data_IF_386653479063
#
_entry.id   IF_386653479063
#
_cell.length_a   1.000
_cell.length_b   1.000
_cell.length_c   1.000
_cell.angle_alpha   90.00
_cell.angle_beta   90.00
_cell.angle_gamma   90.00
#
_symmetry.space_group_name_H-M   'P 1'
#
loop_
_entity.id
_entity.type
_entity.pdbx_description
1 polymer ?
#
# COMPACT_ATOMS: atom_id res chain seq x y z
N UNK A 1 20.26 27.96 -2.16
CA UNK A 1 20.25 27.35 -2.82
C UNK A 1 21.31 26.28 -2.22
N UNK A 2 20.84 25.04 -1.97
CA UNK A 2 19.72 23.67 -2.06
C UNK A 2 19.73 22.95 -0.94
N UNK A 3 18.10 22.53 -0.83
CA UNK A 3 17.74 21.97 -0.01
C UNK A 3 17.35 20.58 -0.60
N UNK A 4 18.34 19.85 -1.88
CA UNK A 4 17.21 18.89 -2.51
C UNK A 4 17.72 17.83 -2.37
N UNK A 5 18.80 17.40 -1.05
CA UNK A 5 19.25 16.55 -0.75
C UNK A 5 18.23 15.14 0.35
N UNK A 6 17.80 15.86 0.95
CA UNK A 6 16.79 15.40 2.04
C UNK A 6 15.90 13.50 0.99
N UNK A 7 15.52 14.08 0.07
CA UNK A 7 14.48 13.39 -0.85
C UNK A 7 15.03 12.09 -1.37
N UNK A 8 16.06 12.76 -1.94
CA UNK A 8 16.61 11.20 -2.72
C UNK A 8 17.30 10.29 -1.67
N UNK A 9 18.13 10.34 -0.35
CA UNK A 9 18.49 9.70 0.47
C UNK A 9 17.26 8.99 1.31
N UNK A 10 15.89 9.67 1.15
CA UNK A 10 15.24 8.55 1.64
C UNK A 10 14.48 7.66 0.82
N UNK A 11 14.43 7.97 -0.93
CA UNK A 11 14.13 6.91 -1.27
C UNK A 11 14.74 6.02 -1.66
N UNK A 12 16.24 5.84 -1.76
CA UNK A 12 16.97 5.09 -1.83
C UNK A 12 17.45 4.04 -0.59
N UNK A 13 17.02 4.68 0.38
CA UNK A 13 16.82 3.72 1.62
C UNK A 13 15.48 3.02 1.52
N UNK A 14 14.53 3.23 0.91
CA UNK A 14 13.21 2.94 1.06
C UNK A 14 13.38 1.68 -0.16
N UNK A 15 13.97 2.13 -1.15
CA UNK A 15 14.49 0.99 -1.75
C UNK A 15 15.30 0.05 -1.80
N UNK A 16 16.16 0.35 -0.74
CA UNK A 16 17.30 -0.43 -0.23
C UNK A 16 16.42 -1.37 0.70
N UNK A 17 15.66 -0.98 1.50
CA UNK A 17 14.56 -1.67 2.23
C UNK A 17 13.56 -2.88 1.65
N UNK A 18 13.35 -2.36 0.31
CA UNK A 18 12.38 -3.54 -0.44
C UNK A 18 13.28 -3.87 -1.03
N UNK A 19 14.68 -4.25 -1.58
CA UNK A 19 15.46 -4.81 -2.27
C UNK A 19 15.65 -6.15 -1.19
N UNK A 20 15.98 -5.38 0.24
CA UNK A 20 16.36 -6.39 1.33
C UNK A 20 15.51 -7.31 1.94
N UNK A 21 13.76 -6.98 1.65
CA UNK A 21 12.29 -7.65 2.02
C UNK A 21 12.75 -8.86 0.64
N UNK A 22 12.83 -8.15 -0.37
CA UNK A 22 12.85 -8.97 -1.87
C UNK A 22 13.40 -10.16 -1.43
N UNK A 23 14.93 -10.03 -1.33
CA UNK A 23 16.15 -10.41 -1.22
C UNK A 23 15.58 -11.86 0.39
N UNK A 24 15.16 -11.17 1.35
CA UNK A 24 14.88 -11.93 2.72
C UNK A 24 13.45 -12.90 1.78
N UNK A 25 12.75 -12.84 1.08
CA UNK A 25 11.82 -13.44 0.57
C UNK A 25 12.07 -14.48 -0.39
N UNK A 26 13.02 -14.13 -1.00
CA UNK A 26 13.91 -15.39 -1.58
C UNK A 26 14.70 -16.66 -0.51
N UNK A 27 14.88 -15.74 0.41
CA UNK A 27 15.97 -16.95 1.34
C UNK A 27 14.78 -17.48 2.20
N UNK A 28 13.72 -17.45 1.70
CA UNK A 28 12.66 -18.06 2.66
C UNK A 28 11.99 -19.86 2.61
N UNK A 29 11.94 -20.45 3.60
CA UNK A 29 11.99 -22.07 3.41
C UNK A 29 11.18 -22.28 2.17
N UNK A 30 11.67 -23.06 1.77
CA UNK A 30 10.84 -24.09 0.16
C UNK A 30 9.53 -24.44 0.63
N UNK A 31 9.39 -24.26 1.97
CA UNK A 31 7.53 -24.52 2.57
C UNK A 31 6.63 -23.69 1.64
N UNK A 32 5.56 -24.14 2.13
CA UNK A 32 3.86 -23.45 1.13
C UNK A 32 3.80 -22.18 1.67
N UNK A 33 4.03 -21.56 3.00
CA UNK A 33 3.84 -20.57 3.62
C UNK A 33 5.24 -19.69 3.21
N UNK A 34 6.07 -19.96 2.60
CA UNK A 34 7.38 -19.54 2.23
C UNK A 34 7.09 -19.04 1.03
N UNK A 35 6.75 -19.95 0.04
CA UNK A 35 6.01 -19.67 -1.57
C UNK A 35 4.92 -18.51 -1.65
N UNK A 36 3.92 -18.67 -0.44
CA UNK A 36 2.63 -17.96 -0.99
C UNK A 36 3.02 -16.50 -0.40
N UNK A 37 4.29 -16.37 1.15
CA UNK A 37 4.66 -14.90 1.15
C UNK A 37 5.34 -14.50 -0.47
N UNK A 38 6.38 -15.35 -0.55
CA UNK A 38 6.92 -15.35 -2.12
C UNK A 38 6.58 -14.45 -3.18
N UNK A 39 5.26 -14.99 -3.32
CA UNK A 39 4.01 -15.14 -4.52
C UNK A 39 3.30 -13.32 -3.81
N UNK A 40 3.45 -13.10 -3.13
CA UNK A 40 2.58 -11.94 -2.33
C UNK A 40 3.85 -10.40 -2.46
N UNK A 41 4.93 -10.71 -2.53
CA UNK A 41 5.68 -9.63 -2.70
C UNK A 41 5.34 -8.59 -3.95
N UNK A 42 4.79 -8.85 -5.23
CA UNK A 42 4.08 -7.88 -5.91
C UNK A 42 3.21 -6.97 -5.58
N UNK A 43 2.39 -7.75 -4.48
CA UNK A 43 0.76 -7.34 -4.18
C UNK A 43 1.60 -6.15 -2.97
N UNK A 44 2.13 -6.53 -2.03
CA UNK A 44 2.82 -5.78 -1.03
C UNK A 44 4.05 -4.93 -1.59
N UNK A 45 4.06 -5.05 -3.02
CA UNK A 45 5.01 -3.49 -3.25
C UNK A 45 3.78 -2.68 -3.48
N UNK A 46 2.62 -3.06 -4.34
CA UNK A 46 1.71 -2.11 -5.26
C UNK A 46 0.82 -1.45 -3.23
N UNK A 47 0.45 -2.39 -3.02
CA UNK A 47 -0.25 -2.00 -1.50
C UNK A 47 0.68 -0.69 -1.23
N UNK A 48 1.69 -1.00 -0.69
CA UNK A 48 2.40 0.24 -0.12
C UNK A 48 2.78 1.57 -1.20
N UNK A 49 3.19 1.16 -2.04
CA UNK A 49 3.51 2.39 -3.51
C UNK A 49 1.74 2.97 -3.22
N UNK A 50 0.57 2.94 -3.47
CA UNK A 50 -0.52 3.00 -3.65
C UNK A 50 -0.79 3.88 -1.85
N UNK A 51 -0.73 3.44 -1.03
CA UNK A 51 -0.31 4.14 0.67
C UNK A 51 0.01 5.48 0.42
N UNK A 52 2.08 4.91 -0.23
CA UNK A 52 2.41 6.03 -0.19
C UNK A 52 1.90 7.52 -1.00
N UNK A 53 1.20 6.87 -2.50
CA UNK A 53 1.18 7.68 -2.94
C UNK A 53 -0.19 8.62 -2.62
N UNK A 54 -1.22 8.10 -1.78
CA UNK A 54 -2.05 8.97 -1.15
C UNK A 54 -1.63 9.66 -0.62
N UNK A 55 -0.71 10.42 0.14
CA UNK A 55 0.10 10.74 0.66
C UNK A 55 0.28 12.11 0.05
N UNK A 56 0.39 12.19 -1.42
CA UNK A 56 0.73 13.12 -2.20
C UNK A 56 -0.51 13.77 -2.85
N UNK A 57 -1.56 13.25 -2.90
CA UNK A 57 -2.67 12.94 -3.71
C UNK A 57 -3.13 14.53 -3.65
N UNK A 58 -2.62 15.78 -2.32
CA UNK A 58 -2.70 17.10 -2.87
C UNK A 58 -1.55 17.89 -4.22
N UNK A 59 -0.45 17.07 -4.32
CA UNK A 59 -0.05 17.48 -5.44
C UNK A 59 -1.08 17.31 -6.90
N UNK A 60 -2.02 16.83 -6.72
CA UNK A 60 -2.88 16.69 -7.95
C UNK A 60 -3.76 17.89 -8.45
N UNK A 61 -4.09 18.06 -9.51
CA UNK A 61 -5.05 19.22 -9.45
C UNK A 61 -5.94 18.76 -9.27
N UNK A 62 -6.91 19.53 -8.53
CA UNK A 62 -8.13 19.42 -7.93
C UNK A 62 -9.53 18.28 -8.59
N UNK A 63 -9.62 18.66 -9.93
CA UNK A 63 -10.29 17.52 -10.92
C UNK A 63 -9.76 16.10 -11.16
N UNK A 64 -8.52 15.70 -11.03
CA UNK A 64 -8.03 14.46 -10.71
C UNK A 64 -7.78 14.09 -9.49
N UNK A 65 -8.25 14.13 -8.65
CA UNK A 65 -8.19 14.23 -7.11
C UNK A 65 -8.99 12.67 -6.94
N UNK A 66 -10.48 13.04 -7.87
CA UNK A 66 -11.13 11.75 -7.00
C UNK A 66 -11.59 10.73 -7.87
N UNK A 67 -10.60 10.68 -9.17
CA UNK A 67 -10.42 9.54 -10.17
C UNK A 67 -8.87 8.61 -9.51
N UNK A 68 -7.95 9.68 -8.89
CA UNK A 68 -6.87 9.32 -8.26
C UNK A 68 -7.09 8.39 -6.91
N UNK A 69 -8.25 9.05 -6.34
CA UNK A 69 -8.80 8.18 -5.33
C UNK A 69 -9.95 6.72 -5.29
N UNK A 70 -10.42 7.01 -6.22
CA UNK A 70 -11.54 5.95 -7.16
C UNK A 70 -9.97 4.67 -7.65
N UNK A 71 -9.02 4.86 -8.39
CA UNK A 71 -8.34 4.23 -9.09
C UNK A 71 -7.24 3.19 -7.69
N UNK A 72 -7.35 3.90 -6.68
CA UNK A 72 -6.50 3.95 -5.44
C UNK A 72 -7.31 2.82 -4.71
N UNK A 73 -8.88 3.12 -4.81
CA UNK A 73 -9.68 1.74 -4.37
C UNK A 73 -9.62 0.75 -5.17
N UNK A 74 -9.81 1.20 -6.35
CA UNK A 74 -9.45 -0.77 -6.92
C UNK A 74 -8.62 -1.22 -6.93
N UNK A 75 -7.07 -0.63 -7.13
CA UNK A 75 -5.77 -1.29 -6.92
C UNK A 75 -5.57 -1.94 -5.48
N UNK A 76 -6.43 -1.22 -4.25
CA UNK A 76 -6.11 -1.88 -3.03
C UNK A 76 -6.90 -2.78 -2.97
N UNK A 77 -8.24 -2.77 -3.54
CA UNK A 77 -9.32 -3.95 -3.67
C UNK A 77 -8.86 -5.10 -3.90
N UNK A 78 -7.71 -5.21 -5.36
CA UNK A 78 -7.53 -6.17 -6.31
C UNK A 78 -6.08 -6.77 -5.39
N UNK A 79 -5.85 -6.00 -4.99
CA UNK A 79 -4.44 -6.79 -4.57
C UNK A 79 -4.65 -6.85 -2.97
N UNK A 80 -5.34 -6.45 -2.16
CA UNK A 80 -6.00 -7.06 -0.60
C UNK A 80 -6.66 -8.55 -0.98
N UNK A 81 -7.11 -8.62 -2.25
CA UNK A 81 -8.24 -9.78 -2.58
C UNK A 81 -7.19 -10.79 -3.19
N UNK A 82 -6.28 -10.51 -4.10
CA UNK A 82 -5.22 -11.12 -4.15
C UNK A 82 -4.48 -12.12 -3.24
N UNK A 83 -3.58 -11.40 -2.23
CA UNK A 83 -3.17 -11.89 -0.75
C UNK A 83 -4.35 -12.72 -0.21
N UNK A 84 -5.09 -12.47 -0.11
CA UNK A 84 -6.37 -13.20 0.86
C UNK A 84 -6.54 -14.49 0.01
N UNK A 85 -6.59 -14.80 -1.07
CA UNK A 85 -6.51 -15.93 -1.90
C UNK A 85 -5.48 -16.93 -1.65
N UNK A 86 -4.85 -16.58 -1.31
CA UNK A 86 -3.15 -17.28 -1.67
C UNK A 86 -3.38 -17.99 -0.03
N UNK A 87 -3.84 -17.37 1.16
CA UNK A 87 -3.99 -17.64 2.50
C UNK A 87 -4.84 -18.24 2.70
N UNK A 88 -5.21 -19.78 3.31
CA UNK A 88 -6.16 -20.01 4.02
C UNK A 88 -6.87 -19.10 4.83
N UNK A 89 -8.14 -19.35 5.10
CA UNK A 89 -8.73 -18.76 5.90
C UNK A 89 -8.57 -18.63 7.43
N UNK A 90 -8.44 -16.85 7.36
CA UNK A 90 -7.48 -16.86 9.46
C UNK A 90 -5.89 -17.23 9.69
N UNK A 91 -5.04 -17.86 8.69
CA UNK A 91 -3.47 -17.81 8.69
C UNK A 91 -3.25 -16.56 7.45
N UNK A 92 -3.64 -15.81 7.54
CA UNK A 92 -2.96 -14.82 6.85
C UNK A 92 -1.93 -14.02 7.62
N UNK A 93 -0.80 -13.85 7.82
CA UNK A 93 0.24 -13.35 8.67
C UNK A 93 -0.38 -11.79 9.09
N UNK A 94 0.03 -11.57 10.12
CA UNK A 94 -0.33 -10.53 10.96
C UNK A 94 -0.05 -9.35 10.19
N UNK A 95 1.03 -8.79 9.83
CA UNK A 95 2.02 -8.05 9.12
C UNK A 95 1.19 -7.81 7.57
N UNK A 96 0.69 -8.53 6.91
CA UNK A 96 0.16 -8.30 5.98
C UNK A 96 -1.69 -8.06 6.25
N UNK A 97 -1.99 -8.20 7.10
CA UNK A 97 -3.46 -7.73 7.60
C UNK A 97 -3.40 -6.10 8.26
N UNK A 98 -2.11 -6.42 8.68
CA UNK A 98 -1.68 -4.37 9.36
C UNK A 98 -1.44 -3.61 7.84
N UNK A 99 -0.68 -4.48 6.78
CA UNK A 99 -0.64 -3.84 5.70
C UNK A 99 -2.06 -3.12 4.85
N UNK A 100 -2.52 -4.21 4.56
CA UNK A 100 -4.23 -4.17 3.73
C UNK A 100 -4.62 -3.08 4.86
N UNK A 101 -4.86 -3.04 5.96
CA UNK A 101 -5.62 -2.24 7.04
C UNK A 101 -4.94 -0.72 6.62
N UNK A 102 -3.65 -0.34 6.95
CA UNK A 102 -2.79 0.66 6.62
C UNK A 102 -3.62 1.22 5.54
N UNK A 103 -3.52 0.75 4.02
CA UNK A 103 -3.94 1.31 2.90
C UNK A 103 -5.35 1.19 2.83
N UNK A 104 -6.26 0.68 3.55
CA UNK A 104 -7.55 1.27 3.45
C UNK A 104 -8.46 2.47 4.30
N UNK A 105 -7.48 2.11 5.55
CA UNK A 105 -7.67 3.36 6.44
C UNK A 105 -7.48 4.98 5.93
N UNK A 106 -5.93 4.44 5.00
CA UNK A 106 -5.56 5.78 4.44
C UNK A 106 -6.07 6.36 3.20
N UNK A 107 -6.68 5.46 2.80
CA UNK A 107 -7.44 5.83 1.91
C UNK A 107 -9.01 6.40 2.28
N UNK A 108 -9.62 5.69 3.12
CA UNK A 108 -11.17 6.64 3.72
C UNK A 108 -10.47 7.85 4.61
N UNK A 109 -9.73 8.05 5.22
CA UNK A 109 -9.06 9.07 5.70
C UNK A 109 -8.66 10.57 4.49
N UNK A 110 -8.26 10.36 3.34
CA UNK A 110 -8.39 10.99 2.38
C UNK A 110 -9.58 11.44 1.63
N UNK A 111 -10.20 10.28 1.57
CA UNK A 111 -11.50 10.68 0.83
C UNK A 111 -12.64 11.51 1.82
N UNK A 112 -12.35 11.33 3.16
CA UNK A 112 -13.67 11.83 4.04
C UNK A 112 -12.99 13.22 3.75
N UNK A 113 -11.15 13.59 4.11
CA UNK A 113 -10.72 15.29 3.45
C UNK A 113 -11.55 15.74 2.47
N UNK A 114 -11.17 15.09 1.42
CA UNK A 114 -11.93 15.64 -0.10
C UNK A 114 -13.09 15.87 -0.03
N UNK A 115 -14.06 15.42 0.88
CA UNK A 115 -15.98 15.75 1.25
C UNK A 115 -16.00 15.94 2.79
N UNK A 116 -15.84 17.08 3.04
CA UNK A 116 -16.25 17.51 4.24
C UNK A 116 -17.86 17.68 4.61
N UNK A 117 -18.29 16.97 4.76
CA UNK A 117 -19.99 17.21 5.31
C UNK A 117 -20.78 16.02 5.30
N UNK A 118 -19.88 14.77 5.17
CA UNK A 118 -21.06 13.20 5.03
C UNK A 118 -21.31 12.97 6.37
N UNK A 119 -21.30 13.46 7.29
CA UNK A 119 -21.89 13.13 8.89
C UNK A 119 -22.87 14.06 9.48
N UNK A 120 -23.72 14.42 8.59
CA UNK A 120 -24.72 15.44 9.03
C UNK A 120 -25.58 15.55 7.76
N UNK A 121 -26.44 13.84 7.93
CA UNK A 121 -27.75 14.40 7.71
C UNK A 121 -28.82 13.22 8.27
N UNK A 122 -29.17 13.54 9.18
CA UNK A 122 -30.78 12.43 10.11
C UNK A 122 -30.08 11.70 11.34
#
# INVERSE_FOLDING_TARGET
>A
MSTNNCRSVTWTVLLGRWIEFARSALALPKDLDGQRLGDSVPDIIVLQAVWFSLEHLDELNPGDRALALDHAEVLIDKHSSAISLRWPPDSLPKLLQQLIGDAKDRLAARRNHLVPGRLNRT
#
